data_IF_794257613129
#
_entry.id   IF_794257613129
#
_cell.length_a   1.000
_cell.length_b   1.000
_cell.length_c   1.000
_cell.angle_alpha   90.00
_cell.angle_beta   90.00
_cell.angle_gamma   90.00
#
_symmetry.space_group_name_H-M   'P 1'
#
loop_
_entity.id
_entity.type
_entity.pdbx_description
1 polymer ?
#
# COMPACT_ATOMS: atom_id res chain seq x y z
N UNK A 1 -43.42 36.29 -6.57
CA UNK A 1 -44.14 34.79 -7.64
C UNK A 1 -42.51 34.46 -8.28
N UNK A 2 -41.90 34.55 -8.82
CA UNK A 2 -40.70 34.86 -9.53
C UNK A 2 -39.56 33.56 -8.32
N UNK A 3 -39.66 34.38 -7.03
CA UNK A 3 -38.32 33.78 -6.38
C UNK A 3 -38.99 32.16 -5.27
N UNK A 4 -40.17 32.45 -5.57
CA UNK A 4 -40.71 31.22 -5.03
C UNK A 4 -40.74 30.10 -5.68
N UNK A 5 -41.16 30.12 -7.18
CA UNK A 5 -40.77 29.20 -8.18
C UNK A 5 -38.70 29.03 -8.72
N UNK A 6 -37.97 29.65 -8.34
CA UNK A 6 -36.87 29.35 -8.31
C UNK A 6 -36.45 28.79 -6.88
N UNK A 7 -37.00 29.20 -6.14
CA UNK A 7 -37.01 27.89 -4.58
C UNK A 7 -37.31 26.57 -4.55
N UNK A 8 -38.95 26.51 -5.53
CA UNK A 8 -39.58 25.48 -5.99
C UNK A 8 -38.43 24.67 -6.82
N UNK A 9 -37.94 25.47 -7.70
CA UNK A 9 -37.10 24.60 -8.71
C UNK A 9 -35.88 23.80 -7.98
N UNK A 10 -35.30 24.59 -6.92
CA UNK A 10 -34.20 24.25 -6.38
C UNK A 10 -34.52 23.01 -5.27
N UNK A 11 -35.45 23.20 -4.56
CA UNK A 11 -36.03 22.13 -3.66
C UNK A 11 -35.98 20.78 -4.69
N UNK A 12 -36.66 21.43 -5.54
CA UNK A 12 -36.96 20.05 -6.69
C UNK A 12 -35.90 18.79 -7.57
N UNK A 13 -34.67 20.36 -7.61
CA UNK A 13 -33.29 19.62 -8.08
C UNK A 13 -32.45 18.85 -6.96
N UNK A 14 -32.77 19.69 -5.48
CA UNK A 14 -31.82 18.96 -4.54
C UNK A 14 -32.29 17.29 -4.30
N UNK A 15 -33.80 17.22 -3.92
CA UNK A 15 -34.57 15.90 -4.24
C UNK A 15 -34.13 14.55 -5.21
N UNK A 16 -34.61 14.92 -5.91
CA UNK A 16 -33.52 14.57 -7.25
C UNK A 16 -32.63 13.81 -7.17
N UNK A 17 -31.29 15.11 -6.58
CA UNK A 17 -29.85 14.80 -6.54
C UNK A 17 -29.75 13.64 -5.27
N UNK A 18 -30.54 14.15 -4.42
CA UNK A 18 -30.77 13.14 -3.14
C UNK A 18 -30.98 11.75 -3.32
N UNK A 19 -31.83 11.72 -4.48
CA UNK A 19 -32.79 10.01 -4.65
C UNK A 19 -31.55 9.70 -5.58
N UNK A 20 -30.91 10.03 -6.57
CA UNK A 20 -29.80 9.87 -7.08
C UNK A 20 -28.85 9.34 -5.97
N UNK A 21 -28.25 10.01 -5.19
CA UNK A 21 -27.20 9.22 -4.39
C UNK A 21 -28.05 8.39 -3.32
N UNK A 22 -29.16 8.49 -3.07
CA UNK A 22 -30.00 7.10 -2.16
C UNK A 22 -29.66 5.99 -3.11
N UNK A 23 -30.20 5.74 -4.48
CA UNK A 23 -30.29 4.58 -5.58
C UNK A 23 -29.25 4.31 -5.82
N UNK A 24 -27.91 4.84 -6.17
CA UNK A 24 -26.74 4.95 -6.72
C UNK A 24 -25.69 4.64 -6.04
N UNK A 25 -25.52 5.47 -4.78
CA UNK A 25 -24.65 5.06 -3.96
C UNK A 25 -25.21 3.90 -2.60
N UNK A 26 -25.88 4.79 -1.30
CA UNK A 26 -26.30 4.44 -0.34
C UNK A 26 -27.11 2.15 -0.34
N UNK A 27 -28.02 2.70 -1.29
CA UNK A 27 -29.06 1.59 -1.37
C UNK A 27 -28.40 0.35 -1.68
N UNK A 28 -27.36 -0.06 -3.17
CA UNK A 28 -26.88 -1.02 -2.95
C UNK A 28 -25.63 -1.30 -2.22
N UNK A 29 -24.97 -0.59 -1.70
CA UNK A 29 -24.08 -0.50 -0.33
C UNK A 29 -24.66 -1.53 0.63
N UNK A 30 -26.01 -0.83 0.98
CA UNK A 30 -26.56 -1.36 2.48
C UNK A 30 -27.22 -2.53 2.32
N UNK A 31 -27.75 -3.17 0.74
CA UNK A 31 -28.02 -4.40 0.09
C UNK A 31 -27.10 -5.33 0.48
N UNK A 32 -25.74 -4.65 -0.04
CA UNK A 32 -24.47 -5.48 -0.07
C UNK A 32 -24.07 -6.03 1.70
N UNK A 33 -24.02 -5.47 2.32
CA UNK A 33 -23.98 -5.12 4.02
C UNK A 33 -24.50 -6.09 4.46
N UNK A 34 -26.06 -5.95 4.39
CA UNK A 34 -27.15 -6.95 5.21
C UNK A 34 -26.85 -8.20 4.26
N UNK A 35 -26.54 -8.64 3.17
CA UNK A 35 -26.03 -9.71 2.49
C UNK A 35 -24.96 -10.15 3.10
N UNK A 36 -23.86 -9.73 3.37
CA UNK A 36 -22.88 -10.10 4.09
C UNK A 36 -23.29 -10.22 5.39
N UNK A 37 -23.57 -9.60 6.64
CA UNK A 37 -24.33 -10.08 8.04
C UNK A 37 -25.19 -11.09 7.72
N UNK A 38 -26.17 -11.14 6.85
CA UNK A 38 -26.96 -12.82 6.64
C UNK A 38 -25.74 -13.57 6.74
N UNK A 39 -24.62 -13.67 6.31
CA UNK A 39 -23.99 -14.81 5.85
C UNK A 39 -23.13 -14.97 7.18
N UNK A 40 -22.82 -14.58 8.31
CA UNK A 40 -22.23 -13.96 9.63
C UNK A 40 -20.71 -13.09 9.50
N UNK A 41 -21.08 -12.48 8.09
CA UNK A 41 -19.48 -12.00 8.20
C UNK A 41 -19.83 -10.52 8.82
N UNK A 42 -19.16 -10.02 10.29
CA UNK A 42 -19.66 -9.33 10.86
C UNK A 42 -18.54 -7.77 10.17
N UNK A 43 -19.16 -6.81 11.04
CA UNK A 43 -18.24 -5.37 10.67
C UNK A 43 -19.17 -4.32 11.64
N UNK A 44 -18.74 -2.79 11.43
CA UNK A 44 -18.51 -1.55 12.28
C UNK A 44 -20.15 -1.73 11.68
N UNK A 45 -21.12 -0.61 11.97
CA UNK A 45 -22.21 -0.21 11.87
C UNK A 45 -22.37 0.68 10.41
N UNK A 46 -23.12 0.16 9.61
CA UNK A 46 -23.04 0.98 8.05
C UNK A 46 -23.73 2.73 8.32
N UNK A 47 -22.47 3.31 8.30
CA UNK A 47 -22.66 4.82 8.28
C UNK A 47 -22.60 5.26 7.17
N UNK A 48 -23.92 5.89 6.20
CA UNK A 48 -24.33 6.31 5.24
C UNK A 48 -22.87 7.32 4.55
N UNK A 49 -22.28 7.52 3.60
CA UNK A 49 -21.85 8.29 2.64
C UNK A 49 -20.41 7.82 3.31
N UNK A 50 -19.93 8.43 4.52
CA UNK A 50 -18.96 8.23 5.48
C UNK A 50 -18.18 7.18 5.92
N UNK A 51 -18.61 6.00 5.80
CA UNK A 51 -18.33 4.47 6.68
C UNK A 51 -17.84 5.08 7.91
N UNK A 52 -16.37 4.11 7.39
CA UNK A 52 -15.35 4.63 8.58
C UNK A 52 -14.24 5.38 8.25
N UNK A 53 -14.14 6.11 7.44
CA UNK A 53 -13.30 7.13 7.24
C UNK A 53 -12.84 8.04 7.98
N UNK A 54 -14.27 8.91 9.08
CA UNK A 54 -13.71 9.69 10.18
C UNK A 54 -12.80 8.98 11.37
N UNK A 55 -13.30 7.64 11.69
CA UNK A 55 -12.12 7.23 12.89
C UNK A 55 -10.62 6.56 12.56
N UNK A 56 -10.66 5.83 11.15
CA UNK A 56 -9.64 5.67 10.18
C UNK A 56 -8.50 6.90 10.05
N UNK A 57 -9.18 7.82 9.42
CA UNK A 57 -8.40 9.45 9.13
C UNK A 57 -7.76 9.84 10.31
N UNK A 58 -8.92 9.81 11.81
CA UNK A 58 -8.20 10.12 12.71
C UNK A 58 -7.07 9.20 13.74
N UNK A 59 -7.37 7.79 13.31
CA UNK A 59 -5.89 6.84 13.72
C UNK A 59 -4.70 7.29 12.88
N UNK A 60 -5.23 7.47 11.10
CA UNK A 60 -4.06 7.48 10.20
C UNK A 60 -3.17 9.06 11.03
N UNK A 61 -3.76 9.59 11.30
CA UNK A 61 -3.21 11.51 11.91
C UNK A 61 -2.75 10.97 12.65
N UNK A 62 -2.37 9.70 13.67
CA UNK A 62 -1.75 9.90 14.98
C UNK A 62 -0.88 8.42 14.24
N UNK A 63 -0.72 8.02 13.06
CA UNK A 63 0.47 6.82 12.61
C UNK A 63 -0.04 5.57 13.28
N UNK A 64 -1.70 5.39 13.83
CA UNK A 64 -2.11 4.45 14.19
C UNK A 64 -2.24 4.07 13.97
N UNK A 65 -2.89 3.80 12.43
CA UNK A 65 -3.93 3.07 11.71
C UNK A 65 -3.53 1.34 11.32
N UNK A 66 -1.95 1.22 12.08
CA UNK A 66 -1.97 -0.37 12.06
C UNK A 66 -2.98 -1.07 13.16
N UNK A 67 -2.87 -0.21 14.31
CA UNK A 67 -3.62 -0.97 15.76
C UNK A 67 -5.19 -0.91 15.62
N UNK A 68 -5.81 0.61 14.74
CA UNK A 68 -6.68 0.77 14.60
C UNK A 68 -7.40 -0.59 13.40
N UNK A 69 -6.53 -1.56 12.77
CA UNK A 69 -7.40 -2.47 12.04
C UNK A 69 -6.89 -3.62 13.06
N UNK A 70 -6.06 -4.04 13.86
CA UNK A 70 -5.60 -5.13 14.45
C UNK A 70 -6.62 -5.24 15.41
N UNK A 71 -7.11 -4.17 16.60
CA UNK A 71 -8.66 -4.06 16.89
C UNK A 71 -9.85 -4.34 16.33
N UNK A 72 -9.87 -4.14 14.83
CA UNK A 72 -11.21 -4.57 14.35
C UNK A 72 -11.34 -5.83 13.81
N UNK A 73 -10.12 -6.34 13.68
CA UNK A 73 -9.50 -8.18 13.93
C UNK A 73 -9.92 -8.82 15.07
N UNK A 74 -9.65 -8.26 16.00
CA UNK A 74 -9.67 -8.65 17.50
C UNK A 74 -11.59 -8.70 17.70
N UNK A 75 -12.16 -7.30 17.34
CA UNK A 75 -13.61 -7.39 17.33
C UNK A 75 -14.50 -8.06 16.36
N UNK A 76 -13.83 -8.36 15.37
CA UNK A 76 -14.77 -8.79 14.02
C UNK A 76 -14.22 -10.11 13.92
N UNK A 77 -13.34 -10.81 14.01
CA UNK A 77 -12.17 -12.01 13.69
C UNK A 77 -11.64 -11.59 12.57
N UNK A 78 -11.22 -12.59 11.93
CA UNK A 78 -10.38 -12.59 10.55
C UNK A 78 -10.79 -12.39 9.33
N UNK A 79 -12.47 -12.16 9.30
CA UNK A 79 -12.85 -11.49 8.33
C UNK A 79 -13.72 -10.77 8.76
N UNK A 80 -13.73 -9.47 7.88
CA UNK A 80 -14.86 -8.76 8.12
C UNK A 80 -15.23 -7.68 7.48
N UNK A 81 -16.11 -6.80 7.52
CA UNK A 81 -16.41 -5.80 6.63
C UNK A 81 -16.24 -4.39 6.80
N UNK A 82 -15.69 -3.51 5.94
CA UNK A 82 -14.81 -2.69 6.22
C UNK A 82 -15.19 -1.67 5.10
N UNK A 83 -16.30 -0.12 5.65
CA UNK A 83 -16.71 0.72 4.86
C UNK A 83 -15.98 1.99 4.93
N UNK A 84 -15.40 1.90 3.26
CA UNK A 84 -14.95 3.27 2.23
C UNK A 84 -15.88 3.90 1.87
N UNK A 85 -16.82 4.71 2.99
CA UNK A 85 -17.93 5.68 2.47
C UNK A 85 -19.01 4.52 1.85
N UNK A 86 -19.38 4.82 0.76
CA UNK A 86 -20.56 3.89 0.14
C UNK A 86 -19.82 2.40 -0.28
N UNK A 87 -18.66 2.08 -0.48
CA UNK A 87 -17.85 1.17 -0.67
C UNK A 87 -17.80 0.39 0.75
N UNK A 88 -18.37 -0.98 0.50
CA UNK A 88 -18.13 -2.09 0.96
C UNK A 88 -17.43 -2.94 0.83
N UNK A 89 -16.01 -3.32 1.66
CA UNK A 89 -14.78 -4.00 1.52
C UNK A 89 -14.64 -5.07 2.64
N UNK A 90 -14.33 -6.40 1.68
CA UNK A 90 -13.88 -7.19 2.91
C UNK A 90 -12.62 -6.90 3.47
N UNK A 91 -12.19 -7.23 4.50
CA UNK A 91 -11.04 -7.77 5.56
C UNK A 91 -10.66 -8.59 5.58
N UNK A 92 -9.47 -9.55 5.12
CA UNK A 92 -9.57 -10.63 4.82
C UNK A 92 -7.46 -10.74 6.02
N UNK A 93 -8.13 -11.41 6.84
CA UNK A 93 -6.60 -11.75 7.79
C UNK A 93 -6.67 -13.22 8.04
N UNK A 94 -6.32 -14.14 6.88
CA UNK A 94 -6.54 -15.74 7.22
C UNK A 94 -5.59 -16.23 6.03
N UNK A 95 -4.78 -16.81 6.31
CA UNK A 95 -3.28 -16.97 5.77
C UNK A 95 -4.26 -18.00 4.55
N UNK A 96 -4.59 -19.01 4.97
CA UNK A 96 -5.32 -19.44 3.66
C UNK A 96 -6.10 -18.85 2.69
N UNK A 97 -6.72 -18.66 2.85
CA UNK A 97 -7.66 -17.53 2.25
C UNK A 97 -6.81 -16.11 1.49
N UNK A 98 -5.70 -15.78 1.93
CA UNK A 98 -4.94 -14.88 1.46
C UNK A 98 -3.86 -15.68 0.28
N UNK A 99 -3.94 -17.20 0.41
CA UNK A 99 -2.89 -17.79 -0.09
C UNK A 99 -4.21 -18.12 -1.29
N UNK A 100 -5.24 -18.25 -1.19
CA UNK A 100 -6.14 -18.85 -2.45
C UNK A 100 -6.31 -17.44 -3.53
N UNK A 101 -6.63 -16.51 -2.41
CA UNK A 101 -6.52 -15.03 -3.54
C UNK A 101 -5.37 -14.16 -3.84
N UNK A 102 -4.04 -14.73 -4.00
CA UNK A 102 -2.98 -14.50 -4.36
C UNK A 102 -2.28 -15.44 -4.72
N UNK A 103 -2.59 -16.72 -4.82
CA UNK A 103 -2.33 -17.85 -5.74
C UNK A 103 -2.14 -18.05 -7.21
N UNK A 104 -1.71 -18.55 -7.42
CA UNK A 104 -1.39 -18.45 -9.35
C UNK A 104 -2.40 -18.53 -10.01
N UNK A 105 -3.25 -20.34 -9.46
CA UNK A 105 -4.15 -20.33 -9.83
C UNK A 105 -5.68 -19.64 -10.05
N UNK A 106 -5.71 -19.04 -9.14
CA UNK A 106 -7.04 -18.12 -9.28
C UNK A 106 -6.72 -16.69 -8.98
N UNK A 107 -5.65 -16.21 -9.81
CA UNK A 107 -5.21 -14.72 -9.31
C UNK A 107 -5.58 -14.00 -10.57
N UNK A 108 -5.88 -14.89 -12.07
CA UNK A 108 -6.42 -14.39 -12.94
C UNK A 108 -8.16 -14.01 -13.10
N UNK A 109 -8.84 -14.95 -11.45
CA UNK A 109 -10.13 -14.00 -11.04
C UNK A 109 -10.01 -12.55 -10.28
N UNK A 110 -8.83 -12.21 -9.61
CA UNK A 110 -8.88 -11.22 -8.73
C UNK A 110 -7.92 -10.13 -9.50
N UNK A 111 -8.59 -9.29 -9.92
CA UNK A 111 -8.00 -7.74 -10.73
C UNK A 111 -8.11 -6.71 -10.01
N UNK A 112 -6.88 -5.81 -9.78
CA UNK A 112 -6.64 -4.50 -8.40
C UNK A 112 -8.25 -3.93 -9.06
N UNK A 113 -8.60 -3.20 -8.16
CA UNK A 113 -9.35 -2.09 -8.02
C UNK A 113 -9.53 -0.70 -8.83
N UNK A 114 -10.35 -0.52 -9.72
CA UNK A 114 -10.64 0.42 -10.41
C UNK A 114 -10.58 2.14 -9.76
N UNK A 115 -10.43 2.27 -8.66
CA UNK A 115 -10.56 3.27 -7.99
C UNK A 115 -8.50 3.40 -7.88
N UNK A 116 -7.53 2.45 -7.48
CA UNK A 116 -6.35 2.26 -7.58
C UNK A 116 -5.28 2.26 -9.20
N UNK A 117 -6.34 1.88 -9.72
CA UNK A 117 -5.83 2.33 -11.46
C UNK A 117 -6.85 3.82 -11.45
N UNK A 118 -6.95 4.55 -11.07
CA UNK A 118 -7.61 5.98 -11.53
C UNK A 118 -6.65 6.89 -10.46
N UNK A 119 -6.72 6.29 -9.06
CA UNK A 119 -5.10 6.94 -8.54
C UNK A 119 -4.11 7.22 -8.73
N UNK A 120 -3.69 5.88 -9.71
CA UNK A 120 -2.07 5.77 -10.18
C UNK A 120 -2.15 6.37 -11.17
N UNK A 121 -2.91 5.95 -12.28
CA UNK A 121 -2.77 6.13 -13.74
C UNK A 121 -2.11 7.66 -13.93
N UNK A 122 -2.67 8.72 -13.44
CA UNK A 122 -2.21 9.73 -13.30
C UNK A 122 0.16 9.81 -12.91
N UNK A 123 -0.18 9.18 -12.15
CA UNK A 123 1.65 9.19 -12.10
C UNK A 123 2.36 8.61 -12.90
N UNK A 124 1.87 6.60 -13.25
CA UNK A 124 2.78 6.05 -14.08
C UNK A 124 1.88 5.57 -15.68
N UNK A 125 1.02 6.34 -16.24
CA UNK A 125 0.24 5.98 -17.43
C UNK A 125 -0.76 4.94 -17.19
N UNK A 126 -1.77 4.30 -17.74
CA UNK A 126 -2.54 3.60 -17.81
C UNK A 126 -1.98 2.31 -18.05
N UNK A 127 -0.84 2.51 -18.82
CA UNK A 127 -0.28 1.29 -19.32
C UNK A 127 1.24 0.89 -18.70
N UNK A 128 1.48 0.79 -17.37
CA UNK A 128 2.27 0.89 -16.61
C UNK A 128 1.86 -0.97 -15.86
N UNK A 129 3.49 -1.66 -15.75
CA UNK A 129 3.50 -2.64 -14.98
C UNK A 129 2.43 -3.20 -13.41
N UNK A 130 2.68 -2.26 -12.92
CA UNK A 130 1.65 -2.23 -11.59
C UNK A 130 0.54 -2.14 -11.86
N UNK A 131 -0.30 -1.57 -13.04
CA UNK A 131 -1.54 -1.33 -13.26
C UNK A 131 -2.56 -2.07 -14.04
N UNK A 132 -1.53 -2.67 -15.36
CA UNK A 132 -1.83 -4.28 -15.79
C UNK A 132 -2.28 -5.16 -15.61
N UNK A 133 -3.62 -5.33 -16.00
CA UNK A 133 -3.55 -6.99 -15.71
C UNK A 133 -3.46 -8.14 -17.02
N UNK A 134 -3.96 -9.34 -15.99
CA UNK A 134 -4.08 -10.62 -17.09
C UNK A 134 -3.01 -10.51 -17.87
N UNK A 135 -2.85 -10.54 -19.27
CA UNK A 135 -1.97 -11.48 -20.65
C UNK A 135 -1.01 -9.94 -21.06
N UNK A 136 -2.00 -9.00 -20.71
CA UNK A 136 -0.71 -7.50 -20.45
C UNK A 136 0.49 -7.54 -19.55
N UNK A 137 -0.15 -7.64 -18.06
CA UNK A 137 0.92 -8.00 -16.96
C UNK A 137 1.80 -8.87 -17.26
N UNK A 138 1.29 -9.96 -17.79
CA UNK A 138 2.39 -11.51 -18.30
C UNK A 138 3.21 -10.77 -18.97
N UNK A 139 2.92 -10.14 -20.31
CA UNK A 139 3.87 -9.81 -21.05
C UNK A 139 4.45 -8.62 -20.67
N UNK A 140 4.28 -7.55 -20.50
CA UNK A 140 5.00 -6.71 -19.60
C UNK A 140 5.99 -7.33 -18.42
N UNK A 141 5.75 -8.22 -17.51
CA UNK A 141 6.90 -8.92 -16.71
C UNK A 141 7.81 -9.91 -17.33
N UNK A 142 7.40 -10.63 -18.47
CA UNK A 142 8.56 -11.36 -19.14
C UNK A 142 9.55 -10.12 -20.32
N UNK A 143 8.92 -8.75 -20.27
CA UNK A 143 10.03 -8.22 -20.65
C UNK A 143 10.73 -7.71 -19.56
N UNK A 144 10.18 -7.24 -18.42
CA UNK A 144 11.40 -6.24 -17.48
C UNK A 144 11.79 -7.66 -16.80
N UNK A 145 11.72 -8.52 -16.76
CA UNK A 145 11.90 -9.99 -15.90
C UNK A 145 13.55 -10.12 -16.19
N UNK A 146 13.96 -10.15 -17.32
CA UNK A 146 15.41 -10.33 -18.07
C UNK A 146 16.35 -9.05 -17.07
N UNK A 147 15.87 -7.67 -17.21
CA UNK A 147 16.95 -6.78 -16.26
C UNK A 147 17.29 -6.99 -14.76
N UNK A 148 16.51 -7.89 -14.20
CA UNK A 148 16.75 -8.31 -12.59
C UNK A 148 16.99 -10.19 -12.62
N UNK A 149 17.42 -10.61 -13.58
CA UNK A 149 18.52 -11.54 -14.16
C UNK A 149 19.70 -11.69 -12.96
N UNK A 150 19.86 -12.80 -12.22
CA UNK A 150 21.09 -12.75 -11.82
C UNK A 150 22.45 -12.04 -11.91
N UNK A 151 23.04 -12.04 -13.55
CA UNK A 151 23.88 -11.72 -13.87
C UNK A 151 23.81 -10.42 -14.13
N UNK A 152 22.84 -9.47 -14.29
CA UNK A 152 22.44 -7.97 -14.02
C UNK A 152 22.49 -7.62 -12.60
N UNK A 153 22.01 -8.25 -11.78
CA UNK A 153 21.98 -7.79 -10.26
C UNK A 153 23.03 -7.43 -9.61
N UNK A 154 23.99 -8.46 -10.15
CA UNK A 154 25.55 -8.13 -9.66
C UNK A 154 26.39 -7.08 -10.09
N UNK A 155 26.15 -6.68 -11.31
CA UNK A 155 26.76 -5.31 -11.83
C UNK A 155 25.96 -4.35 -11.60
N UNK A 156 24.75 -4.53 -10.51
CA UNK A 156 24.05 -3.46 -9.96
C UNK A 156 25.01 -3.36 -8.28
N UNK A 157 25.29 -4.20 -8.16
CA UNK A 157 26.17 -4.05 -6.91
C UNK A 157 27.30 -2.94 -6.65
N UNK A 158 28.55 -2.94 -7.91
CA UNK A 158 29.22 -2.02 -7.38
C UNK A 158 28.61 -0.60 -7.75
N UNK A 159 27.27 -0.37 -8.29
CA UNK A 159 26.40 1.04 -8.46
C UNK A 159 26.19 1.37 -7.25
N UNK A 160 25.47 0.40 -6.36
CA UNK A 160 25.01 0.30 -5.28
C UNK A 160 26.29 1.01 -3.89
N UNK A 161 27.25 -0.12 -4.08
CA UNK A 161 28.54 0.41 -3.58
C UNK A 161 28.94 1.64 -3.60
N UNK A 162 29.10 2.11 -5.11
CA UNK A 162 29.93 3.51 -4.99
C UNK A 162 28.67 4.45 -5.03
N UNK A 163 27.54 4.49 -4.93
CA UNK A 163 26.52 5.53 -4.44
C UNK A 163 25.92 5.47 -3.22
N UNK A 164 26.53 4.48 -1.92
CA UNK A 164 26.79 4.41 -0.83
C UNK A 164 28.24 5.11 -0.02
N UNK A 165 29.31 4.69 -1.06
CA UNK A 165 30.73 5.59 -0.60
C UNK A 165 30.18 6.76 -0.34
N UNK A 166 29.55 7.41 -2.01
CA UNK A 166 29.40 8.54 -2.19
C UNK A 166 28.80 9.75 -1.20
N UNK A 167 27.71 9.02 -0.65
CA UNK A 167 26.70 9.43 0.79
C UNK A 167 27.64 8.99 1.85
N UNK A 168 28.33 8.49 2.09
CA UNK A 168 29.40 8.10 3.30
C UNK A 168 30.16 9.43 3.70
N UNK A 169 30.93 9.93 2.45
CA UNK A 169 32.00 11.21 2.09
C UNK A 169 31.44 12.15 2.27
N UNK A 170 29.74 11.96 1.59
CA UNK A 170 29.25 13.56 2.30
C UNK A 170 28.75 14.06 3.42
N UNK A 171 28.64 12.87 4.16
CA UNK A 171 28.31 13.02 5.84
C UNK A 171 29.43 13.53 6.33
N UNK A 172 30.89 12.64 5.58
CA UNK A 172 32.09 12.82 6.70
C UNK A 172 32.10 13.94 6.71
N UNK A 173 32.55 14.55 4.87
CA UNK A 173 33.05 16.30 5.08
C UNK A 173 32.25 17.34 5.05
N UNK A 174 30.79 17.68 5.19
CA UNK A 174 30.18 18.24 5.90
C UNK A 174 30.51 17.97 7.51
N UNK A 175 31.26 17.59 8.45
CA UNK A 175 31.61 17.40 9.51
C UNK A 175 30.30 17.29 10.21
N UNK A 176 29.29 16.16 10.30
CA UNK A 176 28.24 15.74 10.39
C UNK A 176 28.10 14.90 11.69
N UNK A 177 29.06 14.88 12.43
CA UNK A 177 29.62 14.28 13.73
C UNK A 177 29.56 14.89 14.75
N UNK A 178 29.03 15.92 14.86
CA UNK A 178 28.07 16.62 16.23
C UNK A 178 26.72 16.97 15.99
N UNK A 179 25.92 16.91 14.62
CA UNK A 179 24.69 17.23 14.42
C UNK A 179 24.34 16.03 13.98
N UNK A 180 22.34 16.27 14.55
CA UNK A 180 21.86 15.32 14.55
C UNK A 180 21.45 15.02 12.74
N UNK A 181 21.48 14.27 12.11
CA UNK A 181 20.86 13.33 10.67
C UNK A 181 19.79 13.41 10.32
N UNK A 182 18.88 13.63 9.67
CA UNK A 182 17.61 13.42 9.35
C UNK A 182 18.07 12.27 8.50
N UNK A 183 17.64 10.96 8.97
CA UNK A 183 17.90 9.51 8.24
C UNK A 183 17.03 8.79 7.22
N UNK A 184 15.37 9.96 7.04
CA UNK A 184 14.32 9.65 6.14
C UNK A 184 15.08 10.44 4.63
N UNK A 185 15.60 11.52 4.91
CA UNK A 185 15.86 12.45 3.90
C UNK A 185 17.29 12.09 3.68
N UNK A 186 18.33 11.38 4.03
CA UNK A 186 18.99 10.52 3.45
C UNK A 186 19.15 9.37 2.78
N UNK A 187 17.99 8.79 3.69
CA UNK A 187 18.18 7.45 2.73
C UNK A 187 17.25 7.41 1.47
N UNK A 188 16.50 8.49 1.47
CA UNK A 188 15.72 8.81 0.48
C UNK A 188 16.26 9.27 -1.06
N UNK A 189 17.29 9.96 -0.81
CA UNK A 189 18.33 10.45 -1.57
C UNK A 189 19.56 9.63 -2.17
N UNK A 190 19.93 8.65 -1.42
CA UNK A 190 20.91 7.15 -1.44
C UNK A 190 20.04 6.33 -2.33
N UNK A 191 18.70 5.90 -1.83
CA UNK A 191 18.00 5.47 -2.86
C UNK A 191 17.32 5.88 -4.22
N UNK A 192 16.90 6.82 -4.26
CA UNK A 192 17.01 7.73 -5.82
C UNK A 192 18.46 7.44 -6.53
N UNK A 193 19.43 7.92 -6.10
CA UNK A 193 20.58 7.69 -6.57
C UNK A 193 21.03 6.69 -7.33
N UNK A 194 20.73 5.65 -6.22
CA UNK A 194 20.96 4.20 -6.68
C UNK A 194 19.87 3.50 -7.59
N UNK A 195 18.78 3.81 -7.47
CA UNK A 195 17.83 3.68 -8.67
C UNK A 195 17.68 4.70 -10.24
N UNK A 196 18.61 5.68 -9.77
CA UNK A 196 18.47 6.63 -10.94
C UNK A 196 19.84 5.98 -12.05
N UNK A 197 20.93 5.86 -11.08
CA UNK A 197 21.91 5.19 -11.78
C UNK A 197 22.14 3.54 -12.23
N UNK A 198 21.16 3.07 -11.69
CA UNK A 198 21.02 1.53 -12.25
C UNK A 198 20.43 1.56 -13.29
N UNK A 199 19.06 2.68 -13.36
CA UNK A 199 18.17 2.05 -14.18
C UNK A 199 18.69 3.43 -15.87
N UNK A 200 19.07 4.10 -15.18
CA UNK A 200 19.23 5.32 -16.46
C UNK A 200 21.58 5.20 -16.70
N UNK A 201 22.39 4.81 -16.13
CA UNK A 201 23.51 4.47 -15.98
C UNK A 201 24.20 6.01 -15.53
N UNK A 202 25.44 6.12 -15.47
CA UNK A 202 26.27 7.23 -15.13
C UNK A 202 26.48 8.38 -15.35
N UNK A 203 25.52 8.38 -17.03
CA UNK A 203 25.06 9.94 -17.32
C UNK A 203 24.35 10.16 -16.08
N UNK A 204 23.40 9.76 -15.22
CA UNK A 204 22.61 10.67 -14.29
C UNK A 204 23.57 11.00 -13.49
N UNK A 205 24.58 10.71 -13.14
CA UNK A 205 25.66 11.51 -12.21
C UNK A 205 26.36 12.89 -12.83
N UNK A 206 26.12 12.88 -14.11
CA UNK A 206 27.11 14.17 -14.68
C UNK A 206 26.08 15.47 -14.67
N UNK A 207 24.60 15.25 -14.51
CA UNK A 207 23.77 15.77 -14.29
C UNK A 207 22.80 15.97 -13.09
N UNK A 208 23.49 16.57 -12.01
CA UNK A 208 23.24 17.21 -10.81
C UNK A 208 21.76 17.55 -10.46
N UNK A 209 21.38 18.27 -11.66
CA UNK A 209 20.44 19.48 -11.55
C UNK A 209 19.28 18.17 -12.18
N UNK A 210 18.99 17.26 -12.67
CA UNK A 210 18.27 17.07 -13.64
C UNK A 210 18.17 15.93 -12.31
N UNK A 211 18.98 14.99 -11.64
CA UNK A 211 18.76 14.02 -10.55
C UNK A 211 17.80 14.68 -9.69
N UNK A 212 18.17 15.88 -9.15
CA UNK A 212 17.60 16.39 -7.93
C UNK A 212 15.78 16.95 -8.21
N UNK A 213 15.97 17.49 -9.82
CA UNK A 213 14.60 17.50 -9.95
C UNK A 213 13.54 16.00 -10.08
N UNK A 214 14.15 15.15 -10.71
CA UNK A 214 13.56 13.86 -10.47
C UNK A 214 13.39 13.32 -9.49
N UNK A 215 14.23 13.70 -8.16
CA UNK A 215 13.96 12.97 -6.86
C UNK A 215 12.76 13.45 -5.93
N UNK A 216 13.10 15.03 -6.33
CA UNK A 216 11.99 15.73 -6.09
C UNK A 216 10.57 15.70 -6.24
N UNK A 217 10.39 15.80 -7.75
CA UNK A 217 9.17 15.53 -8.17
C UNK A 217 9.12 14.12 -7.68
N UNK A 218 9.67 13.40 -7.86
CA UNK A 218 9.36 11.60 -7.57
C UNK A 218 8.46 11.37 -6.20
N UNK A 219 9.27 12.08 -5.20
CA UNK A 219 8.70 12.17 -3.51
C UNK A 219 7.79 12.81 -3.19
N UNK A 220 7.41 13.79 -4.16
CA UNK A 220 6.59 15.04 -3.86
C UNK A 220 4.84 14.06 -4.58
N UNK A 221 5.47 13.26 -5.84
CA UNK A 221 4.24 13.02 -6.09
C UNK A 221 3.64 11.58 -5.10
N UNK A 222 4.32 11.22 -4.87
CA UNK A 222 4.55 9.75 -3.65
C UNK A 222 3.61 10.32 -2.74
N UNK A 223 4.16 11.15 -2.15
CA UNK A 223 3.78 12.37 -1.03
C UNK A 223 1.77 12.42 -1.33
N UNK A 224 1.82 13.09 -2.29
CA UNK A 224 0.82 13.55 -3.01
C UNK A 224 -0.35 11.94 -3.26
N UNK A 225 0.24 11.07 -3.49
CA UNK A 225 -1.09 9.89 -3.82
C UNK A 225 -0.94 9.47 -2.64
N UNK A 226 -0.10 9.12 -1.96
CA UNK A 226 -0.78 8.46 -0.20
C UNK A 226 -2.11 9.14 0.36
N UNK A 227 -1.40 10.82 0.13
CA UNK A 227 -2.93 11.69 0.82
C UNK A 227 -3.97 11.81 -0.13
N UNK A 228 -4.16 11.18 -1.09
CA UNK A 228 -5.20 11.57 -2.35
C UNK A 228 -5.84 9.90 -2.18
N UNK A 229 -5.20 8.81 -2.13
CA UNK A 229 -5.26 7.27 -1.71
C UNK A 229 -6.75 7.53 -1.14
N UNK A 230 -6.20 8.34 0.07
CA UNK A 230 -7.03 8.22 1.41
C UNK A 230 -8.14 9.01 1.25
N UNK A 231 -8.53 10.13 0.63
CA UNK A 231 -9.65 10.71 0.40
C UNK A 231 -10.82 10.10 -0.08
N UNK A 232 -12.26 10.59 0.56
CA UNK A 232 -13.37 9.59 0.16
C UNK A 232 -13.19 9.63 -1.12
N UNK A 233 -13.76 10.86 -1.57
CA UNK A 233 -13.83 11.56 -3.07
C UNK A 233 -12.98 10.65 -4.10
N UNK A 234 -12.37 9.96 -3.96
CA UNK A 234 -10.94 9.43 -5.10
C UNK A 234 -11.97 8.12 -5.08
N UNK A 235 -12.66 7.56 -4.10
CA UNK A 235 -13.18 6.09 -4.47
C UNK A 235 -14.19 5.93 -4.51
N UNK A 236 -15.30 7.15 -5.10
CA UNK A 236 -16.28 7.24 -6.05
C UNK A 236 -15.86 7.99 -8.02
N UNK A 237 -15.86 6.53 -8.04
CA UNK A 237 -14.84 6.14 -9.62
C UNK A 237 -15.48 7.71 -10.54
N UNK A 238 -16.89 8.60 -10.60
CA UNK A 238 -16.97 9.53 -11.47
C UNK A 238 -16.80 10.64 -10.51
N UNK A 239 -16.58 10.61 -9.45
CA UNK A 239 -16.18 12.04 -8.77
C UNK A 239 -14.73 12.59 -8.87
N UNK A 240 -14.00 11.36 -8.67
CA UNK A 240 -12.33 11.08 -8.91
C UNK A 240 -12.08 11.53 -10.36
N UNK A 241 -12.73 11.27 -10.76
CA UNK A 241 -12.40 12.06 -12.59
C UNK A 241 -12.86 13.43 -12.27
N UNK A 242 -13.51 14.34 -11.70
CA UNK A 242 -13.64 16.06 -11.75
C UNK A 242 -12.24 16.18 -10.50
N UNK A 243 -11.49 17.03 -11.19
CA UNK A 243 -10.17 17.57 -10.38
C UNK A 243 -11.05 18.87 -9.48
N UNK A 244 -9.72 19.14 -8.38
CA UNK A 244 -9.67 19.90 -7.67
C UNK A 244 -10.33 19.83 -6.04
N UNK A 245 -9.34 19.50 -5.62
CA UNK A 245 -8.83 19.52 -4.23
C UNK A 245 -7.86 18.92 -3.98
N UNK A 246 -6.72 20.10 -3.93
CA UNK A 246 -5.07 20.28 -3.10
C UNK A 246 -5.13 21.23 -1.93
N UNK A 247 -5.08 20.61 -0.81
CA UNK A 247 -4.96 20.98 0.83
C UNK A 247 -3.70 20.35 1.12
N UNK A 248 -2.71 20.71 2.16
CA UNK A 248 -2.17 22.46 1.99
C UNK A 248 -1.11 21.69 2.91
N UNK A 249 0.59 23.12 2.42
CA UNK A 249 1.75 22.23 3.24
C UNK A 249 1.65 22.85 4.30
N UNK A 250 1.39 22.21 4.94
CA UNK A 250 2.04 21.60 6.78
C UNK A 250 2.46 20.35 6.75
N UNK A 251 3.65 20.29 6.34
CA UNK A 251 4.24 19.06 7.17
C UNK A 251 4.75 19.31 8.06
N UNK A 252 4.37 18.96 9.37
CA UNK A 252 4.46 18.25 10.89
C UNK A 252 5.38 17.45 10.57
N UNK A 253 6.61 17.82 11.13
CA UNK A 253 7.47 16.97 11.28
C UNK A 253 7.22 16.44 12.67
N UNK A 254 7.43 15.43 12.72
CA UNK A 254 7.58 14.50 14.18
C UNK A 254 7.57 14.79 15.26
N UNK A 255 6.75 14.44 16.09
CA UNK A 255 7.11 15.67 17.61
C UNK A 255 8.26 14.05 18.32
N UNK A 256 8.90 14.95 19.25
CA UNK A 256 9.87 14.46 19.69
C UNK A 256 9.71 13.51 20.99
N UNK A 257 8.09 13.37 20.76
CA UNK A 257 7.43 12.42 21.75
C UNK A 257 7.20 10.62 20.90
N UNK A 258 6.69 10.88 19.57
CA UNK A 258 7.19 9.26 18.98
C UNK A 258 8.28 8.40 19.07
N UNK A 259 9.55 9.69 18.77
CA UNK A 259 11.09 8.91 18.82
C UNK A 259 11.22 8.35 20.21
N UNK A 260 10.40 8.62 21.38
CA UNK A 260 10.60 8.09 22.66
C UNK A 260 10.41 6.81 22.74
N UNK A 261 9.03 6.56 21.83
CA UNK A 261 8.06 5.09 21.98
C UNK A 261 9.08 4.09 20.75
N UNK A 262 9.30 4.56 19.67
CA UNK A 262 10.90 4.38 18.65
C UNK A 262 11.72 4.42 18.93
N UNK A 263 12.24 4.36 20.31
CA UNK A 263 13.02 3.99 21.55
C UNK A 263 13.99 2.73 21.54
N UNK A 264 12.64 1.88 21.75
CA UNK A 264 12.69 0.32 22.62
C UNK A 264 13.83 -0.45 21.30
N UNK A 265 13.12 -0.52 20.21
CA UNK A 265 13.96 -0.94 18.95
C UNK A 265 15.91 -0.38 19.25
N UNK A 266 16.14 0.82 19.77
CA UNK A 266 17.51 1.44 19.96
C UNK A 266 18.10 0.68 21.05
N UNK A 267 17.23 0.16 21.88
CA UNK A 267 17.80 -0.83 23.33
C UNK A 267 18.30 -1.78 22.63
N UNK A 268 17.03 -2.77 22.17
CA UNK A 268 17.77 -3.99 21.60
C UNK A 268 18.94 -4.04 20.16
N UNK A 269 18.69 -2.92 19.60
CA UNK A 269 19.49 -2.86 18.38
C UNK A 269 21.45 -2.58 18.66
N UNK A 270 21.23 -1.71 20.26
CA UNK A 270 22.83 -1.63 20.70
C UNK A 270 23.62 -2.62 20.67
N UNK A 271 22.93 -3.73 21.22
CA UNK A 271 23.64 -5.55 20.75
C UNK A 271 23.83 -5.81 19.64
N UNK A 272 22.61 -5.65 18.93
CA UNK A 272 22.57 -6.11 17.35
C UNK A 272 23.45 -5.69 16.41
N UNK A 273 24.00 -4.28 16.56
CA UNK A 273 24.44 -3.39 15.66
C UNK A 273 25.97 -3.86 15.79
N UNK A 274 26.30 -4.33 17.33
CA UNK A 274 27.61 -4.72 17.56
C UNK A 274 28.25 -5.80 16.80
N UNK A 275 26.48 -6.75 16.53
CA UNK A 275 26.61 -8.32 16.05
C UNK A 275 26.92 -8.09 14.66
N UNK A 276 26.29 -7.22 14.08
CA UNK A 276 26.30 -6.30 12.32
C UNK A 276 27.32 -6.05 12.23
N UNK A 277 28.08 -4.99 13.21
CA UNK A 277 29.70 -4.36 12.82
C UNK A 277 30.54 -5.76 12.44
N UNK A 278 30.33 -6.47 13.72
CA UNK A 278 31.30 -7.78 14.05
C UNK A 278 31.30 -8.53 12.92
N UNK A 279 30.04 -8.96 12.33
CA UNK A 279 29.81 -9.61 10.89
C UNK A 279 30.74 -9.00 9.57
N UNK A 280 30.44 -7.60 9.67
CA UNK A 280 30.90 -7.20 8.35
C UNK A 280 32.35 -7.26 8.60
N UNK A 281 32.91 -6.77 9.48
CA UNK A 281 34.77 -6.78 9.74
C UNK A 281 35.09 -8.02 9.54
N UNK A 282 34.33 -9.35 10.12
CA UNK A 282 35.02 -10.50 9.79
C UNK A 282 34.62 -11.02 8.33
N UNK A 283 33.79 -10.53 7.44
CA UNK A 283 33.07 -10.74 6.24
C UNK A 283 33.91 -10.39 5.11
N UNK A 284 34.27 -9.13 5.47
CA UNK A 284 34.80 -7.85 4.58
C UNK A 284 35.89 -7.36 5.33
N UNK A 285 36.87 -8.04 5.93
CA UNK A 285 38.24 -7.63 6.26
C UNK A 285 39.37 -6.70 4.97
N UNK A 286 39.27 -5.16 6.02
CA UNK A 286 40.14 -4.08 5.14
C UNK A 286 38.91 -3.65 4.05
N UNK A 287 37.62 -3.55 4.37
CA UNK A 287 36.78 -2.48 3.75
C UNK A 287 36.87 -3.20 2.38
N UNK A 288 37.75 -4.03 1.77
CA UNK A 288 37.46 -4.66 0.63
C UNK A 288 35.97 -4.41 -0.36
N UNK A 289 36.17 -4.20 -1.49
CA UNK A 289 35.00 -3.26 -2.78
C UNK A 289 33.92 -5.03 -2.25
N UNK A 290 33.03 -5.07 -1.98
CA UNK A 290 31.74 -5.87 -1.70
C UNK A 290 31.42 -6.98 -2.99
N UNK A 291 31.64 -7.77 -3.32
CA UNK A 291 31.12 -9.12 -4.17
C UNK A 291 30.04 -9.47 -3.71
N UNK A 292 29.01 -10.50 -4.67
CA UNK A 292 27.90 -10.94 -4.37
C UNK A 292 28.08 -12.12 -3.43
N UNK A 293 29.36 -12.49 -3.68
CA UNK A 293 29.75 -14.01 -2.38
C UNK A 293 29.69 -13.51 -1.29
N UNK A 294 30.25 -12.16 -0.59
CA UNK A 294 30.33 -11.43 0.27
C UNK A 294 28.75 -11.31 1.04
N UNK A 295 27.95 -10.95 0.48
CA UNK A 295 26.88 -10.66 0.52
C UNK A 295 25.66 -11.99 1.11
N UNK A 296 25.96 -13.13 0.48
CA UNK A 296 25.30 -13.94 1.11
C UNK A 296 26.32 -14.54 2.38
N UNK A 297 26.80 -14.21 2.61
CA UNK A 297 27.73 -14.62 4.19
C UNK A 297 27.30 -13.69 5.19
N UNK A 298 26.88 -12.76 4.95
CA UNK A 298 26.25 -11.63 5.92
C UNK A 298 24.95 -11.84 6.55
N UNK A 299 24.53 -13.03 7.44
CA UNK A 299 23.20 -13.69 7.82
C UNK A 299 23.11 -13.07 8.75
N UNK A 300 23.39 -12.23 9.89
CA UNK A 300 23.18 -10.91 10.45
C UNK A 300 22.53 -10.14 10.34
N UNK A 301 23.22 -9.53 9.10
CA UNK A 301 22.54 -8.58 7.99
C UNK A 301 21.24 -8.96 7.56
N UNK A 302 21.58 -10.21 7.37
CA UNK A 302 20.21 -10.27 6.39
C UNK A 302 18.67 -10.79 7.32
N UNK A 303 19.23 -10.74 8.50
CA UNK A 303 18.22 -11.26 9.68
C UNK A 303 17.39 -10.22 10.13
N UNK A 304 18.23 -9.22 10.47
CA UNK A 304 18.09 -7.86 10.46
C UNK A 304 17.05 -7.19 9.71
N UNK A 305 17.30 -7.15 8.57
CA UNK A 305 16.62 -6.64 7.23
C UNK A 305 14.79 -7.73 7.29
N UNK A 306 15.02 -8.47 7.64
CA UNK A 306 14.20 -9.41 7.22
C UNK A 306 13.18 -9.21 8.72
N UNK A 307 13.31 -9.17 9.49
CA UNK A 307 12.77 -8.65 10.86
C UNK A 307 11.94 -6.71 10.82
N UNK A 308 13.28 -6.17 10.80
CA UNK A 308 12.50 -4.79 10.21
C UNK A 308 11.53 -4.67 8.75
N UNK A 309 11.69 -6.05 7.97
CA UNK A 309 10.66 -5.63 7.26
C UNK A 309 9.14 -6.68 7.47
N UNK A 310 9.28 -7.35 8.77
CA UNK A 310 8.45 -8.17 9.54
C UNK A 310 7.68 -7.01 10.21
N UNK A 311 8.61 -5.95 10.91
CA UNK A 311 8.06 -5.18 12.20
C UNK A 311 7.18 -3.62 10.96
N UNK A 312 8.08 -3.33 9.99
CA UNK A 312 7.20 -2.28 9.60
C UNK A 312 7.38 -2.99 7.56
N UNK A 313 6.32 -3.51 7.21
CA UNK A 313 6.23 -3.53 6.00
C UNK A 313 5.42 -2.41 5.21
N UNK A 314 6.20 -1.98 4.04
CA UNK A 314 5.87 -0.90 3.24
C UNK A 314 4.46 -1.24 2.66
N UNK A 315 4.04 -2.24 2.34
CA UNK A 315 2.99 -2.65 1.64
C UNK A 315 2.27 -3.33 2.55
N UNK A 316 1.70 -3.34 3.58
CA UNK A 316 0.51 -4.11 5.17
C UNK A 316 -0.78 -4.70 4.06
N UNK A 317 -1.28 -3.81 3.47
CA UNK A 317 -2.69 -3.60 3.10
C UNK A 317 -2.40 -4.03 0.95
N UNK A 318 -3.05 -5.22 0.30
CA UNK A 318 -3.29 -5.72 -0.62
C UNK A 318 -4.71 -5.54 -0.87
N UNK A 319 -4.81 -4.62 -1.89
CA UNK A 319 -6.58 -4.61 -2.59
C UNK A 319 -6.75 -5.61 -3.35
N UNK A 320 -7.75 -6.04 -3.86
CA UNK A 320 -8.36 -7.02 -5.08
C UNK A 320 -9.66 -7.03 -4.95
N UNK A 321 -9.65 -6.77 -6.83
CA UNK A 321 -11.44 -6.66 -7.48
C UNK A 321 -11.32 -7.96 -7.56
N UNK A 322 -12.89 -8.57 -7.40
CA UNK A 322 -13.34 -9.64 -7.82
C UNK A 322 -13.50 -9.61 -9.06
N UNK A 323 -13.07 -9.98 -10.22
CA UNK A 323 -13.83 -9.96 -11.64
C UNK A 323 -14.59 -11.42 -12.02
N UNK A 324 -14.74 -12.61 -11.97
CA UNK A 324 -15.28 -13.41 -12.42
C UNK A 324 -16.24 -14.27 -11.32
N UNK A 325 -16.97 -15.91 -11.42
CA UNK A 325 -17.99 -16.09 -11.04
C UNK A 325 -17.05 -17.35 -10.32
N UNK A 326 -16.78 -17.62 -9.56
CA UNK A 326 -16.11 -18.39 -8.63
C UNK A 326 -16.59 -18.56 -6.97
N UNK A 327 -16.60 -19.61 -6.17
CA UNK A 327 -17.17 -19.59 -4.87
C UNK A 327 -15.75 -19.48 -4.08
N UNK A 328 -15.57 -18.38 -3.48
CA UNK A 328 -14.51 -18.38 -2.35
C UNK A 328 -14.35 -19.32 -1.54
N UNK A 329 -13.89 -20.24 -1.15
CA UNK A 329 -13.99 -21.08 0.08
C UNK A 329 -14.26 -20.95 1.23
N UNK A 330 -15.12 -19.78 1.41
CA UNK A 330 -15.44 -19.36 2.52
C UNK A 330 -16.49 -19.98 3.59
N UNK A 331 -17.20 -20.95 3.49
CA UNK A 331 -17.83 -21.97 4.13
C UNK A 331 -17.34 -23.58 4.09
N UNK A 332 -16.47 -23.83 4.56
CA UNK A 332 -16.72 -25.49 5.34
C UNK A 332 -17.16 -24.86 6.62
N UNK A 333 -18.23 -25.31 6.48
CA UNK A 333 -19.28 -25.06 7.86
C UNK A 333 -18.46 -26.63 9.61
N UNK A 334 -18.15 -25.88 10.06
CA UNK A 334 -17.65 -26.63 11.27
C UNK A 334 -18.42 -27.40 11.76
N UNK A 335 -18.29 -28.58 10.94
CA UNK A 335 -18.85 -30.30 12.39
C UNK A 335 -20.29 -30.70 11.55
N UNK A 336 -20.54 -31.80 11.22
CA UNK A 336 -20.88 -32.99 11.20
C UNK A 336 -21.10 -33.44 9.78
N UNK A 337 -20.94 -34.45 9.80
CA UNK A 337 -20.85 -35.56 8.84
C UNK A 337 -22.59 -35.48 7.82
N UNK A 338 -22.49 -35.83 6.57
CA UNK A 338 -23.31 -35.71 5.59
C UNK A 338 -23.49 -34.30 4.95
N UNK A 339 -22.74 -34.00 3.73
CA UNK A 339 -23.07 -33.96 2.58
C UNK A 339 -24.17 -32.78 2.54
N UNK A 340 -23.63 -31.51 2.46
CA UNK A 340 -24.55 -30.25 2.05
C UNK A 340 -23.90 -29.44 1.56
N UNK A 341 -23.40 -29.91 0.09
CA UNK A 341 -23.06 -28.46 -1.22
C UNK A 341 -23.49 -27.57 -0.66
N UNK A 342 -23.53 -26.69 0.07
CA UNK A 342 -24.23 -25.61 0.31
C UNK A 342 -23.48 -24.69 -1.33
N UNK A 343 -24.71 -24.97 -2.33
CA UNK A 343 -24.28 -24.20 -3.99
C UNK A 343 -24.19 -22.40 -3.98
N UNK A 344 -23.05 -22.00 -3.61
CA UNK A 344 -23.31 -20.74 -3.90
C UNK A 344 -23.49 -20.21 -5.47
N UNK A 345 -23.70 -21.62 -6.37
CA UNK A 345 -23.95 -21.67 -7.71
C UNK A 345 -26.04 -21.16 -8.00
N UNK A 346 -26.39 -20.70 -6.92
CA UNK A 346 -27.68 -20.67 -6.97
C UNK A 346 -27.88 -19.08 -6.73
N UNK A 347 -27.39 -18.25 -6.45
CA UNK A 347 -27.25 -16.56 -6.65
C UNK A 347 -26.24 -15.75 -7.24
N UNK A 348 -26.07 -16.04 -8.64
CA UNK A 348 -25.91 -14.90 -9.86
C UNK A 348 -25.40 -13.76 -9.82
N UNK A 349 -25.74 -12.95 -8.82
CA UNK A 349 -26.02 -11.58 -8.44
C UNK A 349 -25.55 -11.05 -7.55
N UNK A 350 -24.60 -11.03 -6.74
CA UNK A 350 -24.09 -10.14 -5.15
C UNK A 350 -22.92 -10.46 -5.26
N UNK A 351 -21.89 -11.28 -5.94
CA UNK A 351 -20.65 -11.58 -6.07
C UNK A 351 -19.58 -10.59 -6.71
N UNK A 352 -20.68 -9.72 -7.81
CA UNK A 352 -19.83 -8.58 -8.98
C UNK A 352 -19.87 -7.86 -7.42
N UNK A 353 -18.40 -6.99 -7.72
CA UNK A 353 -18.00 -5.62 -7.27
C UNK A 353 -17.55 -6.11 -5.98
N UNK A 354 -16.68 -6.92 -5.66
CA UNK A 354 -16.02 -6.72 -3.83
C UNK A 354 -15.00 -6.40 -4.16
N UNK A 355 -14.44 -5.32 -3.22
CA UNK A 355 -12.85 -5.03 -3.00
C UNK A 355 -12.33 -5.27 -2.01
N UNK A 356 -11.66 -6.51 -1.69
CA UNK A 356 -10.99 -7.29 -0.81
C UNK A 356 -9.77 -6.54 0.14
N UNK A 357 -9.53 -6.00 1.12
CA UNK A 357 -8.55 -5.39 1.55
C UNK A 357 -7.47 -7.29 2.28
N UNK A 358 -6.49 -7.51 1.67
CA UNK A 358 -5.39 -8.61 2.28
C UNK A 358 -4.61 -7.82 3.11
N UNK A 359 -4.71 -8.36 4.43
CA UNK A 359 -3.53 -7.75 4.89
C UNK A 359 -2.58 -9.08 4.98
N UNK A 360 -1.10 -8.86 4.71
CA UNK A 360 -0.41 -10.07 4.56
C UNK A 360 0.36 -10.85 5.89
N UNK A 361 -0.42 -10.59 7.29
CA UNK A 361 -0.01 -10.43 8.70
C UNK A 361 -0.65 -11.09 9.75
#
# INVERSE_FOLDING_TARGET
>A
MVLLLFLYVFVAFITIVIGIIYFKLIYPAKKLNDAFRAQGISGEPFIPLLGQMVDFNHARNKNDYITYFDDLGEKHGHIFQFFFGPLVRLFINEPDLIGDVLGRANAPNYEKPADVAVALEKLFGRRNLFLMECSEHDRARRMINPAFHHVNLQSMVSIITDCTAEAIESMICNDMKSKSVDLQVLFNALTMSIIASSAFGTDFKRNPHARDIVCRTFAQILEINENRWMMMINQIPWLARLLFWAVGDEGESFTDEEIKEESLPFIFAGSKASDVCEEVDQVLPNRITSTNEHLSELVVCAAVINETLRLYPPARLLVRHYACEHTIGLLKEKGNDQTSHANLSDRKSYIEDIDMFIDKY
#
